data_IF_698508514261
#
_entry.id   IF_698508514261
#
_cell.length_a   1.000
_cell.length_b   1.000
_cell.length_c   1.000
_cell.angle_alpha   90.00
_cell.angle_beta   90.00
_cell.angle_gamma   90.00
#
_symmetry.space_group_name_H-M   'P 1'
#
loop_
_entity.id
_entity.type
_entity.pdbx_description
1 polymer ?
#
# COMPACT_ATOMS: atom_id res chain seq x y z
N UNK A 1 1.44 18.23 -3.79
CA UNK A 1 0.73 16.90 -3.34
C UNK A 1 1.61 15.81 -3.52
N UNK A 2 2.21 15.20 -2.41
CA UNK A 2 3.36 14.32 -2.92
C UNK A 2 2.82 13.38 -3.28
N UNK A 3 2.55 12.47 -3.86
CA UNK A 3 1.97 11.37 -4.79
C UNK A 3 3.37 10.18 -3.84
N UNK A 4 2.21 8.80 -3.47
CA UNK A 4 3.25 7.67 -2.81
C UNK A 4 2.94 6.72 -4.04
N UNK A 5 3.90 6.43 -4.84
CA UNK A 5 3.82 5.22 -5.67
C UNK A 5 4.22 3.91 -4.53
N UNK A 6 3.03 2.65 -4.43
CA UNK A 6 2.93 1.90 -3.53
C UNK A 6 2.88 0.57 -4.10
N UNK A 7 4.59 -0.33 -4.13
CA UNK A 7 4.67 -1.47 -4.47
C UNK A 7 3.91 -2.48 -3.52
N UNK A 8 3.48 -3.60 -4.05
CA UNK A 8 3.04 -5.08 -3.29
C UNK A 8 4.22 -5.76 -3.62
N UNK A 9 5.37 -5.70 -2.67
CA UNK A 9 6.25 -7.05 -2.99
C UNK A 9 6.42 -8.52 -1.96
N UNK A 10 5.47 -8.07 -0.68
CA UNK A 10 5.14 -9.82 -0.25
C UNK A 10 3.64 -10.11 -0.49
N UNK A 11 3.82 -11.53 -0.95
CA UNK A 11 2.26 -12.20 -1.11
C UNK A 11 1.34 -11.84 0.13
N UNK A 12 -0.35 -11.89 -0.17
CA UNK A 12 -1.12 -11.25 0.82
C UNK A 12 -1.67 -12.81 1.81
N UNK A 13 -1.09 -13.94 0.90
CA UNK A 13 -1.47 -14.94 1.53
C UNK A 13 -1.35 -15.43 3.28
N UNK A 14 -2.26 -16.17 3.60
CA UNK A 14 -1.96 -15.83 5.14
C UNK A 14 -1.71 -15.06 5.83
N UNK A 15 -1.98 -13.83 5.78
CA UNK A 15 -2.20 -12.30 6.21
C UNK A 15 -3.84 -12.10 7.08
N UNK A 16 -3.33 -11.57 8.00
CA UNK A 16 -4.68 -10.89 9.01
C UNK A 16 -5.99 -10.45 7.42
N UNK A 17 -6.65 -10.63 7.77
CA UNK A 17 -7.93 -10.57 6.87
C UNK A 17 -7.90 -8.88 6.78
N UNK A 18 -7.69 -8.24 8.30
CA UNK A 18 -8.09 -6.58 8.04
C UNK A 18 -6.66 -6.44 7.06
N UNK A 19 -5.73 -6.90 6.92
CA UNK A 19 -4.28 -5.98 5.93
C UNK A 19 -4.96 -6.57 4.81
N UNK A 20 -5.22 -7.91 4.28
CA UNK A 20 -5.88 -7.96 3.00
C UNK A 20 -7.06 -7.33 2.65
N UNK A 21 -8.19 -6.53 3.70
CA UNK A 21 -8.91 -5.68 3.19
C UNK A 21 -8.14 -4.19 3.40
N UNK A 22 -7.38 -3.65 3.21
CA UNK A 22 -6.74 -2.65 3.32
C UNK A 22 -5.50 -2.53 2.28
N UNK A 23 -5.09 -3.36 1.86
CA UNK A 23 -4.48 -3.89 0.45
C UNK A 23 -5.34 -3.60 -0.97
N UNK A 24 -6.45 -4.31 -0.51
CA UNK A 24 -7.50 -4.20 -1.55
C UNK A 24 -8.27 -3.21 -1.91
N UNK A 25 -8.86 -2.32 -0.90
CA UNK A 25 -9.14 -1.06 -1.13
C UNK A 25 -8.21 0.03 -1.54
N UNK A 26 -6.92 -0.25 -1.03
CA UNK A 26 -5.84 0.51 -1.88
C UNK A 26 -5.63 -0.09 -3.58
N UNK A 27 -6.50 -0.64 -3.63
CA UNK A 27 -6.37 -1.34 -5.10
C UNK A 27 -5.35 -1.98 -5.45
N UNK A 28 -4.64 -2.90 -5.16
CA UNK A 28 -3.59 -4.00 -5.19
C UNK A 28 -4.13 -5.46 -5.29
N UNK A 29 -3.89 -5.88 -6.74
CA UNK A 29 -4.41 -7.06 -6.75
C UNK A 29 -3.31 -8.46 -6.80
N UNK A 30 -1.92 -8.20 -7.21
CA UNK A 30 -1.69 -8.84 -7.73
C UNK A 30 0.26 -8.76 -7.33
N UNK A 31 1.30 -9.78 -7.11
CA UNK A 31 2.16 -8.84 -6.71
C UNK A 31 2.93 -8.35 -7.70
N UNK A 32 4.19 -7.29 -7.02
CA UNK A 32 4.61 -6.34 -7.96
C UNK A 32 3.08 -5.57 -8.64
N UNK A 33 1.82 -5.37 -8.73
CA UNK A 33 1.39 -4.54 -8.46
C UNK A 33 1.69 -3.01 -7.78
N UNK A 34 1.76 -1.92 -8.76
CA UNK A 34 1.91 -0.71 -8.30
C UNK A 34 1.05 0.43 -8.37
N UNK A 35 0.40 0.94 -7.32
CA UNK A 35 -0.60 2.47 -7.71
C UNK A 35 -0.04 3.16 -6.88
N UNK A 36 -0.35 4.43 -7.21
CA UNK A 36 -0.18 5.66 -7.07
C UNK A 36 -1.61 6.35 -6.18
N UNK A 37 -0.84 7.30 -4.97
CA UNK A 37 -2.22 7.56 -4.47
C UNK A 37 -1.59 8.74 -3.61
N UNK A 38 -2.53 9.92 -3.97
CA UNK A 38 -2.02 11.06 -2.70
C UNK A 38 -1.77 10.93 -1.24
N UNK A 39 -0.58 11.35 -0.79
CA UNK A 39 -0.33 11.64 0.51
C UNK A 39 -1.70 12.38 1.53
N UNK A 40 -2.15 11.21 2.23
CA UNK A 40 -3.01 12.12 3.09
C UNK A 40 -2.93 11.55 4.41
N UNK A 41 -2.98 11.97 5.68
CA UNK A 41 -2.95 11.65 7.20
C UNK A 41 -3.55 10.33 7.39
N UNK A 42 -4.91 10.08 6.71
CA UNK A 42 -5.86 8.93 6.62
C UNK A 42 -4.53 7.59 6.11
N UNK A 43 -4.20 7.56 4.76
CA UNK A 43 -3.38 6.77 4.12
C UNK A 43 -2.27 6.53 4.73
N UNK A 44 -1.76 7.22 5.40
CA UNK A 44 0.05 6.43 6.72
C UNK A 44 -0.70 5.76 7.66
N UNK A 45 -1.83 6.51 7.83
CA UNK A 45 -1.99 5.41 9.25
C UNK A 45 -2.30 3.67 8.87
N UNK A 46 -3.43 3.74 7.78
CA UNK A 46 -3.75 2.57 6.36
C UNK A 46 -1.97 2.30 6.57
N UNK A 47 -1.45 2.87 5.59
CA UNK A 47 0.23 2.30 5.06
C UNK A 47 1.33 1.76 6.25
N UNK A 48 0.99 2.63 7.85
CA UNK A 48 2.04 2.15 8.58
C UNK A 48 1.85 0.45 9.53
N UNK A 49 0.27 -0.15 9.21
CA UNK A 49 -0.52 -1.46 9.56
C UNK A 49 0.11 -2.60 8.35
N UNK A 50 0.31 -2.13 6.84
CA UNK A 50 0.60 -2.73 6.15
C UNK A 50 1.99 -2.82 5.33
N UNK A 51 2.74 -1.60 6.28
CA UNK A 51 4.38 -1.18 5.81
C UNK A 51 5.06 -2.61 5.62
N UNK A 52 5.00 -3.65 6.13
CA UNK A 52 6.53 -4.77 5.98
C UNK A 52 5.92 -5.65 4.98
N UNK A 53 4.71 -5.50 3.99
CA UNK A 53 4.31 -5.84 2.90
C UNK A 53 4.53 -5.00 2.06
N UNK A 54 4.72 -3.92 1.75
CA UNK A 54 5.11 -3.10 0.65
C UNK A 54 6.17 -2.40 0.38
N UNK A 55 6.33 -1.79 -0.68
CA UNK A 55 7.31 -0.52 -0.97
C UNK A 55 6.58 0.37 -1.34
N UNK A 56 7.08 1.76 -0.49
CA UNK A 56 6.30 2.93 -0.56
C UNK A 56 7.88 3.66 -1.10
N UNK A 57 7.44 4.23 -2.42
CA UNK A 57 8.08 5.00 -2.91
C UNK A 57 7.55 6.42 -2.80
N UNK A 58 8.22 7.55 -2.54
CA UNK A 58 7.77 9.11 -2.43
C UNK A 58 8.40 9.85 -3.85
N UNK A 59 7.06 9.50 -4.60
CA UNK A 59 7.22 10.42 -6.22
C UNK A 59 6.48 11.81 -5.90
N UNK A 60 8.00 12.79 -5.45
CA UNK A 60 7.39 14.10 -5.43
C UNK A 60 8.12 14.75 -6.66
N UNK A 61 7.22 15.55 -7.46
CA UNK A 61 6.93 16.54 -8.45
C UNK A 61 6.74 18.06 -7.70
#
# INVERSE_FOLDING_TARGET
MSKLRIELVKSMIGRKPNHIATLKSLGLKKMHDVVEHTMTPELKGKLAQVEYLLKIEEVQA
#
